data_IF_973347637066
#
_entry.id   IF_973347637066
#
_cell.length_a   1.000
_cell.length_b   1.000
_cell.length_c   1.000
_cell.angle_alpha   90.00
_cell.angle_beta   90.00
_cell.angle_gamma   90.00
#
_symmetry.space_group_name_H-M   'P 1'
#
loop_
_entity.id
_entity.type
_entity.pdbx_description
1 polymer ?
#
# COMPACT_ATOMS: atom_id res chain seq x y z
N UNK A 1 -12.00 47.49 26.14
CA UNK A 1 -11.92 46.58 25.06
C UNK A 1 -11.04 45.91 25.07
N UNK A 2 -9.61 46.66 25.34
CA UNK A 2 -8.54 45.33 25.02
C UNK A 2 -8.27 44.35 25.72
N UNK A 3 -8.65 43.56 26.51
CA UNK A 3 -8.54 42.39 26.78
C UNK A 3 -9.33 41.61 26.20
N UNK A 4 -10.66 41.90 25.52
CA UNK A 4 -11.20 40.97 24.66
C UNK A 4 -10.53 40.42 23.54
N UNK A 5 -9.49 41.61 22.68
CA UNK A 5 -9.17 41.17 21.78
C UNK A 5 -7.62 40.54 22.21
N UNK A 6 -7.17 40.40 23.48
CA UNK A 6 -6.21 39.70 23.42
C UNK A 6 -6.96 38.35 24.10
N UNK A 7 -7.68 38.36 24.25
CA UNK A 7 -8.30 37.02 24.20
C UNK A 7 -8.83 36.08 22.99
N UNK A 8 -9.52 36.69 22.10
CA UNK A 8 -9.61 36.33 20.54
C UNK A 8 -8.15 36.26 20.28
N UNK A 9 -7.03 36.49 20.27
CA UNK A 9 -5.81 36.15 19.72
C UNK A 9 -5.10 35.04 20.05
N UNK A 10 -5.39 34.76 21.54
CA UNK A 10 -4.75 33.30 22.64
C UNK A 10 -5.64 32.33 21.78
N UNK A 11 -6.57 32.68 21.98
CA UNK A 11 -7.62 31.41 21.20
C UNK A 11 -7.67 30.90 19.65
N UNK A 12 -7.62 32.05 18.81
CA UNK A 12 -6.56 31.54 17.33
C UNK A 12 -5.31 31.35 17.38
N UNK A 13 -4.61 31.60 17.90
CA UNK A 13 -3.05 30.93 17.97
C UNK A 13 -3.09 29.47 18.58
N UNK A 14 -4.00 28.90 19.76
CA UNK A 14 -4.14 27.74 20.50
C UNK A 14 -5.19 27.11 18.99
N UNK A 15 -6.02 27.20 17.99
CA UNK A 15 -6.19 26.45 17.27
C UNK A 15 -5.58 26.61 16.06
N UNK A 16 -4.57 27.76 15.93
CA UNK A 16 -3.28 27.45 14.82
C UNK A 16 -2.74 26.34 15.02
N UNK A 17 -2.45 25.91 16.06
CA UNK A 17 -1.18 25.19 17.14
C UNK A 17 -2.35 24.03 16.75
N UNK A 18 -3.40 23.80 17.43
CA UNK A 18 -4.01 22.86 16.84
C UNK A 18 -4.82 22.38 15.77
N UNK A 19 -5.20 22.78 14.86
CA UNK A 19 -4.83 22.67 13.21
C UNK A 19 -3.45 21.62 12.88
N UNK A 20 -2.32 22.46 13.07
CA UNK A 20 -0.74 21.88 12.83
C UNK A 20 -0.37 21.07 13.26
N UNK A 21 -1.19 20.25 14.09
CA UNK A 21 -0.95 18.76 15.14
C UNK A 21 -1.71 17.86 14.76
N UNK A 22 -2.89 17.85 14.33
CA UNK A 22 -3.72 17.24 13.38
C UNK A 22 -3.36 16.15 12.41
N UNK A 23 -2.35 16.36 11.86
CA UNK A 23 -1.95 15.93 10.04
C UNK A 23 -1.48 14.58 10.34
N UNK A 24 -0.96 13.88 11.69
CA UNK A 24 0.36 12.90 11.70
C UNK A 24 0.14 11.67 12.29
N UNK A 25 -1.34 11.92 13.20
CA UNK A 25 -1.59 10.55 13.91
C UNK A 25 -2.33 9.92 13.63
N UNK A 26 -2.66 9.15 12.51
CA UNK A 26 -3.10 8.21 11.67
C UNK A 26 -3.40 7.83 10.32
N UNK A 27 -2.43 8.36 9.66
CA UNK A 27 -2.04 8.18 8.29
C UNK A 27 -0.88 6.83 8.01
N UNK A 28 -0.68 6.48 8.72
CA UNK A 28 0.87 5.90 8.86
C UNK A 28 0.25 4.43 7.58
N UNK A 29 1.04 4.39 6.66
CA UNK A 29 1.05 3.42 6.19
C UNK A 29 2.10 2.08 6.29
N UNK A 30 1.64 1.64 7.40
CA UNK A 30 2.82 0.76 7.79
C UNK A 30 2.02 -0.48 8.65
N UNK A 31 2.54 -1.32 9.05
CA UNK A 31 2.25 -3.08 9.32
C UNK A 31 2.35 -3.06 10.44
N UNK A 32 1.20 -2.78 10.98
CA UNK A 32 0.96 -2.82 12.52
C UNK A 32 -0.09 -1.33 13.53
N UNK A 33 -0.24 -0.86 11.80
CA UNK A 33 -1.16 0.57 11.99
C UNK A 33 -2.17 0.27 10.63
N UNK A 34 -1.99 0.76 10.04
CA UNK A 34 -3.19 1.13 8.92
C UNK A 34 -2.81 -0.54 8.09
N UNK A 35 -2.05 -1.32 8.42
CA UNK A 35 -1.97 -2.35 7.88
C UNK A 35 -1.92 -3.00 8.46
N UNK A 36 -2.11 -5.03 8.37
CA UNK A 36 -2.04 -5.93 8.71
C UNK A 36 -0.54 -6.49 8.38
N UNK A 37 -0.09 -6.98 9.73
CA UNK A 37 1.46 -7.48 9.69
C UNK A 37 1.54 -8.25 8.79
N UNK A 38 2.43 -8.62 7.62
CA UNK A 38 3.23 -9.13 6.27
C UNK A 38 1.87 -9.66 5.56
N UNK A 39 1.40 -7.71 5.17
CA UNK A 39 0.48 -7.94 4.42
C UNK A 39 0.74 -8.83 2.75
N UNK A 40 -0.68 -8.71 2.53
CA UNK A 40 -1.12 -9.66 0.80
C UNK A 40 -0.69 -10.89 0.77
N UNK A 41 -0.46 -11.72 1.85
CA UNK A 41 -0.11 -12.77 1.71
C UNK A 41 -0.32 -13.91 0.44
N UNK A 42 -1.93 -13.66 0.12
CA UNK A 42 -2.81 -14.18 -0.69
C UNK A 42 -1.90 -13.77 -1.98
N UNK A 43 -1.82 -12.46 -2.20
CA UNK A 43 -1.59 -11.72 -3.47
C UNK A 43 -0.49 -12.52 -4.15
N UNK A 44 0.97 -12.34 -3.22
CA UNK A 44 2.08 -13.28 -2.95
C UNK A 44 1.45 -15.00 -3.93
N UNK A 45 0.58 -15.59 -3.11
CA UNK A 45 0.28 -16.46 -3.94
C UNK A 45 -0.11 -16.67 -5.54
N UNK A 46 -1.02 -15.48 -5.26
CA UNK A 46 -1.27 -15.31 -6.58
C UNK A 46 -0.79 -15.08 -7.72
N UNK A 47 -0.05 -14.17 -7.25
CA UNK A 47 1.18 -13.12 -8.27
C UNK A 47 1.72 -15.29 -9.17
N UNK A 48 2.50 -15.38 -7.74
CA UNK A 48 3.71 -16.57 -8.04
C UNK A 48 2.79 -17.33 -9.33
N UNK A 49 2.05 -17.87 -8.58
CA UNK A 49 0.98 -18.96 -9.59
C UNK A 49 0.40 -18.66 -10.79
N UNK A 50 0.26 -17.28 -10.87
CA UNK A 50 0.04 -16.45 -12.39
C UNK A 50 0.97 -16.66 -13.53
N UNK A 51 2.22 -15.82 -13.07
CA UNK A 51 3.39 -15.40 -13.93
C UNK A 51 4.48 -16.47 -13.83
N UNK A 52 5.07 -16.98 -12.73
CA UNK A 52 5.82 -18.38 -12.78
C UNK A 52 4.65 -19.73 -12.90
N UNK A 53 3.56 -20.04 -12.78
CA UNK A 53 3.15 -21.79 -13.06
C UNK A 53 3.81 -22.06 -11.63
N UNK A 54 3.98 -21.67 -10.84
CA UNK A 54 4.79 -22.00 -9.54
C UNK A 54 3.39 -22.04 -8.45
N UNK A 55 2.47 -22.75 -7.53
CA UNK A 55 2.04 -22.64 -7.07
C UNK A 55 1.24 -23.86 -5.80
N UNK A 56 0.12 -23.67 -5.05
CA UNK A 56 -0.20 -24.66 -5.19
C UNK A 56 -1.78 -24.87 -6.22
N UNK A 57 -2.09 -26.26 -5.98
CA UNK A 57 -3.27 -26.44 -7.12
C UNK A 57 -4.43 -26.12 -6.66
N UNK A 58 -4.78 -24.69 -6.72
CA UNK A 58 -5.87 -24.27 -6.29
C UNK A 58 -6.32 -23.84 -7.85
N UNK A 59 -7.61 -23.48 -7.84
CA UNK A 59 -7.96 -22.84 -9.55
C UNK A 59 -7.46 -20.96 -9.33
N UNK A 60 -7.19 -21.06 -10.02
CA UNK A 60 -6.73 -19.60 -10.19
C UNK A 60 -7.56 -18.18 -9.63
N UNK A 61 -9.23 -18.70 -10.01
CA UNK A 61 -9.84 -17.85 -9.41
C UNK A 61 -10.19 -17.76 -8.27
N UNK A 62 -9.87 -18.41 -7.31
CA UNK A 62 -9.86 -18.49 -5.81
C UNK A 62 -8.39 -18.10 -5.07
N UNK A 63 -7.55 -18.44 -5.59
CA UNK A 63 -6.07 -17.48 -5.61
C UNK A 63 -6.46 -16.26 -6.00
N UNK A 64 -6.99 -15.83 -6.95
CA UNK A 64 -7.08 -14.01 -7.46
C UNK A 64 -8.44 -13.43 -6.28
N UNK A 65 -9.52 -14.24 -6.15
CA UNK A 65 -10.36 -13.79 -5.13
C UNK A 65 -9.56 -13.54 -3.89
N UNK A 66 -8.91 -14.57 -3.12
CA UNK A 66 -8.45 -14.54 -1.76
C UNK A 66 -7.37 -13.12 -1.63
N UNK A 67 -6.69 -12.82 -2.49
CA UNK A 67 -5.58 -11.64 -3.06
C UNK A 67 -6.89 -10.41 -2.93
N UNK A 68 -7.76 -10.56 -3.56
CA UNK A 68 -8.41 -8.88 -3.84
C UNK A 68 -9.45 -8.89 -2.27
N UNK A 69 -9.93 -9.82 -1.94
CA UNK A 69 -10.13 -10.08 -0.65
C UNK A 69 -9.19 -8.94 0.48
N UNK A 70 -8.28 -10.01 0.45
CA UNK A 70 -6.87 -8.81 1.21
C UNK A 70 -6.42 -7.76 1.14
N UNK A 71 -6.63 -7.39 -0.33
CA UNK A 71 -5.80 -6.02 -0.88
C UNK A 71 -7.54 -4.97 -0.82
N UNK A 72 -8.69 -5.15 -0.28
CA UNK A 72 -9.83 -4.32 -0.36
C UNK A 72 -9.85 -4.20 1.15
N UNK A 73 -9.81 -4.70 2.20
CA UNK A 73 -9.70 -4.83 3.43
C UNK A 73 -8.13 -4.12 4.07
N UNK A 74 -7.62 -3.16 3.15
CA UNK A 74 -6.56 -2.27 3.35
C UNK A 74 -6.96 -0.95 2.52
N UNK A 75 -7.19 -0.01 4.02
CA UNK A 75 -7.64 1.63 3.37
C UNK A 75 -7.11 1.83 1.84
N UNK A 76 -7.99 2.66 1.03
CA UNK A 76 -7.43 2.90 -0.09
C UNK A 76 -5.80 3.78 -0.31
N UNK A 77 -6.20 4.54 0.63
CA UNK A 77 -5.06 5.49 0.93
C UNK A 77 -3.27 4.54 1.14
N UNK A 78 -3.75 3.46 1.41
CA UNK A 78 -2.52 2.61 1.70
C UNK A 78 -2.28 1.31 0.82
N UNK A 79 -3.36 1.60 -0.24
CA UNK A 79 -2.86 -0.10 -1.01
C UNK A 79 -1.86 0.12 -1.72
N UNK A 80 -1.44 1.09 -2.57
CA UNK A 80 -0.35 1.28 -3.31
C UNK A 80 0.83 1.09 -2.13
N UNK A 81 0.66 1.62 -0.91
CA UNK A 81 1.95 0.94 -0.11
C UNK A 81 1.94 -0.60 -0.08
N UNK A 82 1.05 -0.90 0.41
CA UNK A 82 0.87 -2.02 0.25
C UNK A 82 1.36 -3.44 -0.52
N UNK A 83 1.17 -2.46 -1.91
CA UNK A 83 1.65 -3.32 -2.96
C UNK A 83 3.20 -3.06 -3.44
N UNK A 84 4.19 -1.73 -2.79
CA UNK A 84 5.18 -1.29 -2.68
C UNK A 84 5.57 -2.38 -1.56
N UNK A 85 5.06 -2.67 -0.63
CA UNK A 85 6.06 -3.66 0.65
C UNK A 85 5.91 -4.90 0.05
N UNK A 86 4.88 -5.48 -0.79
CA UNK A 86 4.97 -6.90 -0.90
C UNK A 86 6.24 -7.08 -2.37
N UNK A 87 6.59 -5.89 -2.94
CA UNK A 87 7.44 -5.93 -3.71
C UNK A 87 8.97 -5.76 -3.28
N UNK A 88 9.13 -4.47 -2.63
CA UNK A 88 10.37 -4.23 -2.11
C UNK A 88 10.91 -4.52 -0.58
N UNK A 89 9.99 -4.67 0.24
CA UNK A 89 9.79 -5.20 1.95
C UNK A 89 9.73 -3.82 2.47
N UNK A 90 9.89 -3.22 4.04
CA UNK A 90 9.87 -2.47 4.63
C UNK A 90 10.48 -2.85 6.10
N UNK A 91 11.13 -2.35 6.94
CA UNK A 91 11.52 -2.67 8.06
C UNK A 91 10.76 -1.80 8.82
N UNK A 92 9.55 -2.87 10.04
CA UNK A 92 8.81 -2.23 10.83
C UNK A 92 9.61 -1.58 12.21
N UNK A 93 8.28 -0.82 12.88
CA UNK A 93 9.00 0.09 14.05
C UNK A 93 9.73 -1.09 15.25
N UNK A 94 9.52 -2.45 15.22
CA UNK A 94 9.93 -2.79 15.84
C UNK A 94 11.38 -4.36 15.60
N UNK A 95 12.05 -3.12 14.47
CA UNK A 95 13.06 -3.74 13.90
C UNK A 95 12.49 -4.71 12.61
N UNK A 96 11.72 -5.47 12.64
CA UNK A 96 11.07 -6.53 12.12
C UNK A 96 11.21 -6.19 10.73
N UNK A 97 11.35 -7.22 9.73
CA UNK A 97 11.49 -7.03 8.22
C UNK A 97 10.19 -8.01 7.56
N UNK A 98 9.33 -7.11 6.52
CA UNK A 98 8.44 -7.30 6.22
C UNK A 98 8.42 -7.38 4.86
N UNK A 99 7.22 -8.36 3.87
CA UNK A 99 7.30 -8.23 2.92
C UNK A 99 8.38 -8.69 1.41
N UNK A 100 8.17 -8.39 0.78
CA UNK A 100 9.53 -8.47 -0.43
C UNK A 100 9.50 -10.28 -0.98
N UNK A 101 8.34 -9.90 -1.16
CA UNK A 101 7.81 -11.85 -1.26
C UNK A 101 8.43 -12.17 -2.51
N UNK A 102 8.65 -11.47 -3.62
CA UNK A 102 9.21 -11.87 -4.49
C UNK A 102 10.82 -12.13 -4.84
N UNK A 103 11.19 -12.91 -5.69
CA UNK A 103 12.39 -13.20 -5.76
C UNK A 103 12.94 -13.97 -6.91
N UNK A 104 14.11 -13.88 -7.61
CA UNK A 104 14.13 -14.73 -8.74
C UNK A 104 14.57 -16.34 -8.70
N UNK A 105 13.49 -16.64 -9.63
CA UNK A 105 13.32 -18.05 -9.75
C UNK A 105 13.81 -18.64 -10.87
N UNK A 106 14.01 -19.59 -11.37
CA UNK A 106 14.42 -20.37 -12.61
C UNK A 106 13.22 -20.09 -13.66
N UNK A 107 13.55 -19.24 -15.15
CA UNK A 107 12.60 -18.65 -15.81
C UNK A 107 11.53 -17.73 -15.16
N UNK A 108 11.61 -17.52 -14.14
CA UNK A 108 11.10 -16.16 -13.47
C UNK A 108 11.27 -15.24 -12.89
N UNK A 109 11.91 -14.63 -13.32
CA UNK A 109 12.52 -13.26 -12.50
C UNK A 109 11.62 -12.48 -12.16
N UNK A 110 12.33 -11.88 -11.04
CA UNK A 110 11.79 -11.07 -9.55
C UNK A 110 11.10 -9.84 -10.40
N UNK A 111 11.69 -9.19 -11.57
CA UNK A 111 11.21 -7.79 -12.29
C UNK A 111 9.53 -8.63 -12.63
N UNK A 112 9.55 -10.25 -13.46
CA UNK A 112 8.48 -10.26 -13.95
C UNK A 112 7.16 -10.24 -12.97
N UNK A 113 7.42 -10.79 -11.80
CA UNK A 113 6.48 -10.66 -10.73
C UNK A 113 6.05 -9.51 -10.24
N UNK A 114 7.34 -8.47 -9.64
CA UNK A 114 7.08 -7.12 -9.24
C UNK A 114 6.15 -6.54 -10.55
N UNK A 115 6.33 -6.05 -11.29
CA UNK A 115 5.77 -5.60 -12.33
C UNK A 115 4.19 -6.31 -12.57
N UNK A 116 3.81 -7.66 -12.54
CA UNK A 116 2.72 -7.75 -12.08
C UNK A 116 1.91 -7.54 -11.07
N UNK A 117 2.64 -7.89 -9.97
CA UNK A 117 1.92 -7.45 -8.62
C UNK A 117 1.81 -5.87 -8.52
N UNK A 118 2.72 -4.64 -9.13
CA UNK A 118 1.93 -3.30 -9.47
C UNK A 118 0.67 -2.69 -9.65
N UNK A 119 0.29 -4.15 -10.96
CA UNK A 119 -1.28 -4.11 -11.17
C UNK A 119 -2.41 -4.66 -10.65
N UNK A 120 -2.18 -4.77 -9.37
CA UNK A 120 -2.80 -5.77 -8.73
C UNK A 120 -4.85 -4.93 -8.76
N UNK A 121 -4.05 -3.71 -8.39
CA UNK A 121 -5.39 -2.99 -8.43
C UNK A 121 -6.17 -2.25 -9.86
N UNK A 122 -5.73 -2.51 -10.77
CA UNK A 122 -6.02 -2.22 -11.87
C UNK A 122 -7.77 -2.68 -12.65
N UNK A 123 -8.45 -2.37 -13.35
CA UNK A 123 -9.68 -2.99 -13.17
C UNK A 123 -9.64 -4.17 -14.31
N UNK A 124 -8.35 -5.02 -14.78
CA UNK A 124 -7.95 -6.16 -15.38
C UNK A 124 -7.86 -7.01 -13.62
N UNK A 125 -7.63 -6.34 -12.42
CA UNK A 125 -7.17 -7.27 -11.41
C UNK A 125 -8.51 -7.22 -10.65
N UNK A 126 -7.98 -6.19 -9.46
CA UNK A 126 -9.32 -6.50 -8.42
C UNK A 126 -10.05 -5.06 -8.43
N UNK A 127 -9.67 -3.72 -8.96
CA UNK A 127 -10.35 -3.20 -9.25
C UNK A 127 -10.39 -2.11 -8.32
N UNK A 128 -9.75 -1.85 -7.11
CA UNK A 128 -9.25 -1.00 -6.34
C UNK A 128 -9.19 0.22 -6.72
N UNK A 129 -9.86 1.48 -5.97
CA UNK A 129 -9.20 2.54 -5.50
C UNK A 129 -8.32 3.21 -4.44
N UNK A 130 -7.38 3.86 -5.31
CA UNK A 130 -6.15 3.89 -4.28
C UNK A 130 -6.13 5.59 -3.78
N UNK A 131 -5.37 6.25 -3.36
CA UNK A 131 -4.76 7.67 -2.82
C UNK A 131 -4.95 7.95 -3.97
N UNK A 132 -4.89 7.85 -5.39
CA UNK A 132 -5.17 8.23 -6.41
C UNK A 132 -6.44 8.99 -6.89
N UNK A 133 -7.44 8.71 -5.93
CA UNK A 133 -9.40 8.12 -6.15
C UNK A 133 -9.30 7.63 -7.51
N UNK A 134 -8.84 7.09 -8.14
CA UNK A 134 -8.34 5.79 -9.47
C UNK A 134 -8.00 4.21 -8.86
N UNK A 135 -8.63 3.06 -9.67
CA UNK A 135 -7.69 1.72 -9.54
C UNK A 135 -6.33 1.87 -10.24
N UNK A 136 -5.27 2.79 -9.80
CA UNK A 136 -3.81 2.85 -10.82
C UNK A 136 -2.62 3.33 -9.08
N UNK A 137 -1.79 2.82 -9.28
CA UNK A 137 -0.53 3.66 -8.50
C UNK A 137 0.41 3.75 -9.44
N UNK A 138 0.73 4.75 -9.64
CA UNK A 138 1.73 5.18 -10.62
C UNK A 138 2.69 4.86 -10.01
N UNK A 139 2.95 5.12 -8.74
CA UNK A 139 4.47 5.34 -7.59
C UNK A 139 5.17 4.04 -8.60
N UNK A 140 4.52 2.63 -8.41
CA UNK A 140 5.13 1.23 -8.93
C UNK A 140 5.08 1.28 -10.31
N UNK A 141 4.84 1.66 -11.42
CA UNK A 141 4.75 1.68 -12.22
C UNK A 141 6.53 2.31 -12.99
N UNK A 142 7.15 1.53 -14.02
CA UNK A 142 8.08 1.82 -14.98
C UNK A 142 8.20 3.15 -15.22
N UNK A 143 9.22 3.79 -15.34
CA UNK A 143 8.91 5.12 -15.63
C UNK A 143 8.43 6.62 -14.74
N UNK A 144 7.78 5.78 -13.65
CA UNK A 144 7.18 7.14 -12.46
C UNK A 144 8.67 7.68 -11.98
N UNK A 145 8.29 9.26 -12.28
CA UNK A 145 9.34 10.13 -11.28
C UNK A 145 10.48 10.38 -12.49
N UNK A 146 10.86 9.32 -13.50
CA UNK A 146 11.33 10.43 -14.98
C UNK A 146 10.76 11.55 -15.71
N UNK A 147 11.04 12.38 -14.53
CA UNK A 147 10.45 13.51 -15.43
C UNK A 147 11.86 14.15 -15.66
N UNK A 148 12.50 14.50 -17.02
CA UNK A 148 13.54 15.13 -17.66
C UNK A 148 13.21 16.40 -17.86
#
# INVERSE_FOLDING_TARGET
>A
MAFKYQLLLSAAVMLAILVATATSFGDSCAPGDALPHNPLRACRTYVVSQICHQGPRLLTSDMKRRCCDELSAIPAYCRCEALRIIMQGVVTWQGAFEGAYFKDSPNCPRERQTSYAANLVTPQECNLGTIHGSAYCPELQPGYGVVL
#
